data_IF_187705785231
#
_entry.id   IF_187705785231
#
_cell.length_a   1.000
_cell.length_b   1.000
_cell.length_c   1.000
_cell.angle_alpha   90.00
_cell.angle_beta   90.00
_cell.angle_gamma   90.00
#
_symmetry.space_group_name_H-M   'P 1'
#
loop_
_entity.id
_entity.type
_entity.pdbx_description
1 polymer ?
#
# COMPACT_ATOMS: atom_id res chain seq x y z
N UNK A 1 -6.34 -15.18 -7.48
CA UNK A 1 -6.33 -14.28 -6.70
C UNK A 1 -6.30 -12.70 -6.66
N UNK A 2 -7.34 -12.41 -5.99
CA UNK A 2 -7.43 -10.80 -6.01
C UNK A 2 -6.57 -10.33 -5.45
N UNK A 3 -5.32 -9.40 -5.37
CA UNK A 3 -4.41 -8.57 -4.42
C UNK A 3 -5.08 -7.13 -4.78
N UNK A 4 -5.06 -6.51 -3.33
CA UNK A 4 -4.81 -5.07 -3.44
C UNK A 4 -3.40 -4.67 -3.01
N UNK A 5 -3.10 -3.76 -3.24
CA UNK A 5 -1.30 -2.82 -3.30
C UNK A 5 -1.52 -1.47 -2.97
N UNK A 6 -0.36 -1.71 -2.19
CA UNK A 6 0.10 -0.05 -1.74
C UNK A 6 1.30 -0.10 -1.55
N UNK A 7 1.13 1.48 -2.08
CA UNK A 7 3.14 1.62 -2.43
C UNK A 7 3.07 3.23 -1.59
N UNK A 8 4.31 3.69 -0.98
CA UNK A 8 4.56 4.85 -0.28
C UNK A 8 5.70 5.37 -0.95
N UNK A 9 5.57 6.13 -1.13
CA UNK A 9 6.99 7.30 -1.45
C UNK A 9 7.61 7.62 -0.22
N UNK A 10 8.77 7.50 -0.22
CA UNK A 10 10.01 7.88 0.93
C UNK A 10 9.33 9.30 0.75
N UNK A 11 9.34 10.70 1.51
CA UNK A 11 9.73 11.91 2.51
C UNK A 11 10.59 12.36 1.64
N UNK A 12 10.29 12.99 0.38
CA UNK A 12 11.77 13.77 -0.24
C UNK A 12 10.88 15.21 -0.66
N UNK A 13 10.92 16.23 -0.38
CA UNK A 13 10.82 17.61 -0.39
C UNK A 13 10.77 17.44 -1.83
N UNK A 14 9.28 18.61 -2.14
CA UNK A 14 9.77 19.01 -3.72
C UNK A 14 10.81 19.85 -3.83
N UNK A 15 11.28 20.77 -3.02
CA UNK A 15 12.48 21.00 -3.78
C UNK A 15 13.88 20.24 -4.18
N UNK A 16 14.03 19.05 -3.86
CA UNK A 16 15.10 18.18 -4.15
C UNK A 16 14.88 17.38 -5.20
N UNK A 17 14.19 16.82 -5.83
CA UNK A 17 13.72 15.99 -6.24
C UNK A 17 13.91 16.44 -8.26
N UNK A 18 14.72 17.58 -8.56
CA UNK A 18 15.21 17.46 -9.71
C UNK A 18 16.39 17.00 -10.25
N UNK A 19 17.07 16.29 -9.19
CA UNK A 19 18.46 15.91 -8.74
C UNK A 19 18.80 14.53 -9.19
N UNK A 20 18.08 13.63 -9.08
CA UNK A 20 18.54 12.16 -8.84
C UNK A 20 16.89 11.50 -8.75
N UNK A 21 16.89 10.45 -10.28
CA UNK A 21 15.70 9.87 -10.25
C UNK A 21 15.91 8.55 -9.52
N UNK A 22 17.09 8.62 -8.97
CA UNK A 22 16.82 7.00 -8.06
C UNK A 22 16.81 6.83 -6.61
N UNK A 23 16.26 8.34 -5.99
CA UNK A 23 16.36 7.85 -4.41
C UNK A 23 14.81 8.21 -3.78
N UNK A 24 13.98 8.21 -4.86
CA UNK A 24 12.48 8.04 -4.70
C UNK A 24 11.61 7.03 -4.84
N UNK A 25 12.23 5.91 -4.92
CA UNK A 25 11.84 4.41 -6.07
C UNK A 25 11.08 3.59 -4.82
N UNK A 26 11.70 3.26 -3.23
CA UNK A 26 11.33 1.89 -2.63
C UNK A 26 10.22 1.36 -2.94
N UNK A 27 8.78 2.47 -2.27
CA UNK A 27 7.54 1.81 -2.41
C UNK A 27 7.12 1.99 -4.18
N UNK A 28 7.63 2.35 -4.80
CA UNK A 28 7.06 2.30 -6.51
C UNK A 28 7.89 1.52 -7.02
N UNK A 29 9.21 1.46 -7.39
CA UNK A 29 9.89 0.16 -7.85
C UNK A 29 9.79 -1.31 -7.24
N UNK A 30 9.22 -1.28 -5.89
CA UNK A 30 8.83 -2.66 -5.53
C UNK A 30 7.40 -3.31 -6.03
N UNK A 31 6.67 -2.12 -6.35
CA UNK A 31 4.91 -2.26 -6.54
C UNK A 31 5.05 -2.59 -8.32
N UNK A 32 5.93 -2.06 -8.94
CA UNK A 32 6.33 -1.82 -10.49
C UNK A 32 6.52 -3.35 -10.52
N UNK A 33 7.47 -3.81 -9.78
CA UNK A 33 8.59 -5.18 -10.05
C UNK A 33 7.18 -6.06 -9.49
N UNK A 34 6.36 -5.83 -8.11
CA UNK A 34 5.24 -6.70 -8.50
C UNK A 34 4.57 -6.86 -9.32
N UNK A 35 3.75 -5.86 -9.50
CA UNK A 35 2.62 -5.97 -10.76
C UNK A 35 3.31 -6.87 -11.83
N UNK A 36 4.72 -6.40 -12.68
CA UNK A 36 5.29 -7.44 -13.55
C UNK A 36 5.24 -8.83 -13.45
N UNK A 37 5.39 -9.42 -12.21
CA UNK A 37 5.82 -10.74 -11.72
C UNK A 37 4.29 -11.05 -11.55
N UNK A 38 3.47 -10.51 -11.00
CA UNK A 38 2.11 -10.86 -10.60
C UNK A 38 1.12 -11.22 -11.71
N UNK A 39 1.76 -10.40 -13.09
CA UNK A 39 0.95 -10.87 -14.48
C UNK A 39 1.38 -11.74 -15.02
N UNK A 40 2.96 -11.69 -14.93
CA UNK A 40 3.77 -13.32 -15.43
C UNK A 40 2.85 -14.89 -14.79
N UNK A 41 2.36 -14.63 -13.69
CA UNK A 41 2.45 -15.88 -12.95
C UNK A 41 0.74 -15.66 -12.75
N UNK A 42 -0.37 -14.83 -13.40
CA UNK A 42 -1.81 -14.82 -13.40
C UNK A 42 -2.27 -14.02 -12.57
N UNK A 43 -1.66 -13.74 -11.76
CA UNK A 43 -2.46 -12.82 -10.20
C UNK A 43 -3.15 -11.58 -11.03
N UNK A 44 -3.77 -11.37 -10.23
CA UNK A 44 -4.94 -10.41 -10.78
C UNK A 44 -4.62 -9.11 -9.61
N UNK A 45 -4.37 -8.05 -9.82
CA UNK A 45 -4.71 -6.66 -8.82
C UNK A 45 -6.07 -5.95 -8.66
N UNK A 46 -6.16 -6.02 -8.08
CA UNK A 46 -7.81 -5.19 -7.93
C UNK A 46 -7.64 -4.03 -8.08
N UNK A 47 -6.71 -3.14 -6.99
CA UNK A 47 -6.64 -2.04 -7.23
C UNK A 47 -4.96 -1.86 -6.64
N UNK A 48 -4.42 -0.62 -6.88
CA UNK A 48 -3.16 -0.03 -6.48
C UNK A 48 -3.34 1.23 -5.50
N UNK A 49 -2.96 1.34 -4.21
CA UNK A 49 -3.22 2.26 -3.80
C UNK A 49 -1.73 3.28 -3.62
N UNK A 50 -2.07 4.64 -3.14
CA UNK A 50 -0.81 5.29 -2.73
C UNK A 50 -0.92 5.54 -1.50
N UNK A 51 -0.42 6.01 -0.24
CA UNK A 51 -0.31 6.90 1.14
C UNK A 51 0.92 7.11 1.63
N UNK A 52 0.99 8.70 2.20
CA UNK A 52 2.16 8.75 2.54
C UNK A 52 2.13 8.04 4.39
N UNK A 53 3.79 8.08 4.25
CA UNK A 53 4.14 7.47 5.77
C UNK A 53 3.85 8.73 7.09
N UNK A 54 3.83 9.55 6.73
CA UNK A 54 3.24 10.91 7.29
C UNK A 54 1.78 11.20 7.39
N UNK A 55 0.95 10.48 6.57
CA UNK A 55 -0.25 10.88 6.47
C UNK A 55 -1.27 10.69 7.62
N UNK A 56 -1.84 11.72 8.04
CA UNK A 56 -2.89 11.84 9.08
C UNK A 56 -3.49 10.50 8.96
N UNK A 57 -4.23 10.32 10.37
CA UNK A 57 -5.27 8.97 10.53
C UNK A 57 -6.56 8.84 9.60
N UNK A 58 -7.03 9.99 9.69
CA UNK A 58 -7.94 9.77 8.35
C UNK A 58 -7.80 9.45 7.13
N UNK A 59 -6.56 9.62 7.01
CA UNK A 59 -6.54 9.40 5.34
C UNK A 59 -6.06 7.25 5.59
N UNK A 60 -5.48 7.26 6.19
CA UNK A 60 -5.70 5.79 6.80
C UNK A 60 -6.75 4.93 6.69
N UNK A 61 -8.21 5.79 7.50
CA UNK A 61 -9.35 4.95 7.45
C UNK A 61 -9.73 5.20 6.29
N UNK A 62 -9.64 6.36 5.22
CA UNK A 62 -10.41 6.45 3.76
C UNK A 62 -9.64 5.58 2.72
N UNK A 63 -8.12 5.01 3.09
CA UNK A 63 -7.41 3.98 2.25
C UNK A 63 -8.16 2.56 2.83
N UNK A 64 -8.41 2.16 3.65
CA UNK A 64 -9.08 1.11 4.41
C UNK A 64 -10.52 0.98 3.77
N UNK A 65 -11.31 2.46 4.09
CA UNK A 65 -12.17 1.99 3.54
C UNK A 65 -12.71 1.58 2.18
N UNK A 66 -11.88 2.07 0.96
CA UNK A 66 -11.41 1.23 -0.63
C UNK A 66 -10.81 0.14 -0.48
N UNK A 67 -10.40 -0.52 0.42
CA UNK A 67 -9.81 -1.84 0.62
C UNK A 67 -10.76 -2.51 0.85
N UNK A 68 -11.83 -2.20 1.82
CA UNK A 68 -13.26 -3.21 1.99
C UNK A 68 -14.12 -3.46 1.23
N UNK A 69 -14.00 -1.79 -0.09
CA UNK A 69 -15.21 -2.48 -0.97
C UNK A 69 -14.69 -3.09 -1.85
N UNK A 70 -13.46 -3.69 -1.69
CA UNK A 70 -13.28 -4.99 -2.77
C UNK A 70 -13.74 -6.72 -1.94
N UNK A 71 -14.12 -6.54 -1.14
CA UNK A 71 -14.74 -7.43 -0.31
C UNK A 71 -15.56 -8.40 -0.72
N UNK A 72 -15.68 -9.26 -0.46
CA UNK A 72 -14.95 -10.59 -0.17
C UNK A 72 -13.81 -11.07 -1.47
N UNK A 73 -13.91 -10.47 -2.33
CA UNK A 73 -13.24 -10.47 -3.66
C UNK A 73 -11.65 -10.69 -3.26
N UNK A 74 -11.05 -9.46 -2.79
CA UNK A 74 -9.80 -9.38 -2.32
C UNK A 74 -9.32 -9.24 -0.80
N UNK A 75 -9.16 -10.66 -0.71
CA UNK A 75 -8.66 -10.40 1.32
C UNK A 75 -7.49 -10.11 1.59
N UNK A 76 -6.38 -10.45 0.59
CA UNK A 76 -4.94 -10.36 1.13
C UNK A 76 -4.42 -8.81 -0.06
N UNK A 77 -3.78 -8.11 0.97
CA UNK A 77 -3.31 -6.67 0.87
C UNK A 77 -1.78 -6.87 1.08
N UNK A 78 -1.00 -6.34 -0.53
CA UNK A 78 0.50 -6.48 -0.63
C UNK A 78 0.77 -5.33 -0.02
N UNK A 79 1.76 -5.12 0.69
CA UNK A 79 2.14 -3.80 0.97
C UNK A 79 3.38 -3.04 0.73
N UNK A 80 4.42 -2.54 0.05
CA UNK A 80 5.40 -2.10 -0.30
C UNK A 80 5.57 -0.88 0.70
N UNK A 81 5.87 -1.22 1.81
CA UNK A 81 5.48 0.12 2.76
C UNK A 81 6.62 0.12 3.95
N UNK A 82 6.92 1.33 4.73
CA UNK A 82 8.06 1.35 5.86
C UNK A 82 6.81 1.20 6.91
N UNK A 83 7.50 0.40 8.51
CA UNK A 83 6.94 -0.03 9.60
C UNK A 83 6.10 0.77 10.23
N UNK A 84 6.22 2.35 9.66
CA UNK A 84 5.20 3.54 10.71
C UNK A 84 4.31 3.25 9.28
N UNK A 85 4.17 3.25 8.31
CA UNK A 85 2.79 3.37 7.46
C UNK A 85 2.04 1.35 7.82
N UNK A 86 3.19 0.55 8.46
CA UNK A 86 2.07 -0.41 8.28
C UNK A 86 1.59 -0.31 9.80
N UNK A 87 2.10 0.27 10.71
CA UNK A 87 1.43 0.36 12.17
C UNK A 87 0.63 1.96 11.60
N UNK A 88 0.42 2.57 11.59
CA UNK A 88 -0.61 3.47 11.10
C UNK A 88 -1.83 2.75 10.55
N UNK A 89 -1.16 1.79 9.33
CA UNK A 89 -2.32 0.88 8.86
C UNK A 89 -3.24 -0.06 10.32
N UNK A 90 -2.73 -0.93 10.73
CA UNK A 90 -3.21 -1.79 11.60
C UNK A 90 -4.01 -0.94 12.96
N UNK A 91 -3.51 0.16 13.17
CA UNK A 91 -4.03 0.98 13.79
C UNK A 91 -5.50 1.44 13.44
N UNK A 92 -5.10 2.41 12.13
CA UNK A 92 -6.91 2.37 11.39
C UNK A 92 -7.81 0.85 11.17
N UNK A 93 -7.53 -0.29 11.30
CA UNK A 93 -8.18 -0.94 11.21
C UNK A 93 -8.82 -1.67 12.42
N UNK A 94 -7.78 -1.25 13.87
CA UNK A 94 -8.40 -1.48 14.84
C UNK A 94 -9.41 -0.42 15.50
N UNK A 95 -9.01 0.98 14.93
CA UNK A 95 -10.27 1.85 14.82
C UNK A 95 -11.26 1.73 14.47
N UNK A 96 -11.66 0.90 12.93
CA UNK A 96 -12.45 0.75 12.28
C UNK A 96 -13.04 -1.12 12.67
N UNK A 97 -12.74 -1.32 13.50
CA UNK A 97 -13.26 -2.70 13.79
C UNK A 97 -13.20 -3.60 13.00
N UNK A 98 -11.56 -4.02 11.91
CA UNK A 98 -11.57 -4.76 10.70
C UNK A 98 -10.41 -6.16 10.77
N UNK A 99 -10.03 -5.89 11.94
CA UNK A 99 -9.43 -6.73 12.60
C UNK A 99 -9.38 -8.30 12.18
N UNK A 100 -8.51 -8.78 11.69
CA UNK A 100 -8.82 -10.45 11.22
C UNK A 100 -9.28 -9.99 9.61
N UNK A 101 -10.20 -8.88 9.19
CA UNK A 101 -10.35 -9.25 7.70
C UNK A 101 -9.44 -9.09 6.83
N UNK A 102 -9.14 -8.63 6.84
CA UNK A 102 -7.08 -8.56 5.83
C UNK A 102 -6.38 -9.50 5.93
N UNK A 103 -5.34 -10.02 4.85
CA UNK A 103 -4.33 -10.85 5.25
C UNK A 103 -2.93 -9.27 5.02
N UNK A 104 -2.22 -8.99 5.61
CA UNK A 104 -1.20 -7.96 4.97
C UNK A 104 0.37 -9.23 4.69
N UNK A 105 0.29 -8.63 3.53
CA UNK A 105 1.94 -9.09 3.45
C UNK A 105 2.80 -7.68 2.90
N UNK A 106 4.13 -7.84 3.99
CA UNK A 106 5.08 -7.25 3.75
C UNK A 106 6.17 -7.39 4.09
N UNK A 107 7.17 -6.61 3.14
CA UNK A 107 8.44 -6.69 3.08
C UNK A 107 9.06 -5.30 3.67
#
# INVERSE_FOLDING_TARGET
MHLTTSSVPLSAEPSHCRYSEHYCNYGESGMEAFKDMSAKEGICIAHSYKIYSNAGEQSFDKLLKKLVSHLPKARVVACFCEGMTVRGLLMAMRRLGLAGEFLLLGR
#
